data_IF_587080637778
#
_entry.id   IF_587080637778
#
_cell.length_a   1.000
_cell.length_b   1.000
_cell.length_c   1.000
_cell.angle_alpha   90.00
_cell.angle_beta   90.00
_cell.angle_gamma   90.00
#
_symmetry.space_group_name_H-M   'P 1'
#
loop_
_entity.id
_entity.type
_entity.pdbx_description
1 polymer ?
#
# COMPACT_ATOMS: atom_id res chain seq x y z
N UNK A 1 9.50 3.91 11.29
CA UNK A 1 9.32 4.43 9.23
C UNK A 1 7.97 6.27 9.63
N UNK A 2 8.74 7.15 8.91
CA UNK A 2 7.46 7.86 8.85
C UNK A 2 8.31 8.63 7.64
N UNK A 3 6.94 8.19 6.51
CA UNK A 3 6.60 9.20 5.33
C UNK A 3 4.72 9.46 5.28
N UNK A 4 4.56 10.84 5.12
CA UNK A 4 3.63 11.93 4.15
C UNK A 4 2.84 10.54 3.50
N UNK A 5 1.66 10.69 3.12
CA UNK A 5 0.98 10.46 1.75
C UNK A 5 0.88 11.44 1.03
N UNK A 6 0.98 11.26 -0.15
CA UNK A 6 1.07 12.24 -1.08
C UNK A 6 2.23 13.42 -0.79
N UNK A 7 2.08 14.53 -1.92
CA UNK A 7 2.88 16.01 -1.35
C UNK A 7 2.31 16.35 -0.90
N UNK A 8 2.66 17.17 0.21
CA UNK A 8 2.32 17.89 1.28
C UNK A 8 2.81 19.56 1.30
N UNK A 9 3.27 20.23 0.38
CA UNK A 9 4.41 21.21 -0.20
C UNK A 9 4.03 21.58 -1.15
N UNK A 10 3.70 22.46 -1.60
CA UNK A 10 3.68 23.44 -3.30
C UNK A 10 5.02 23.81 -3.21
N UNK A 11 5.85 24.13 -2.63
CA UNK A 11 6.86 25.30 -2.72
C UNK A 11 7.71 25.16 -1.32
N UNK A 12 7.85 23.74 -1.02
CA UNK A 12 9.34 23.19 -0.05
C UNK A 12 9.71 21.60 -0.59
N UNK A 13 10.57 21.04 0.10
CA UNK A 13 11.09 20.17 0.37
C UNK A 13 10.17 19.00 1.56
N UNK A 14 10.13 17.83 0.88
CA UNK A 14 9.12 16.50 1.89
C UNK A 14 10.15 15.87 1.93
N UNK A 15 10.53 15.55 3.00
CA UNK A 15 11.77 14.52 4.09
C UNK A 15 11.00 13.50 3.98
N UNK A 16 12.20 12.43 3.67
CA UNK A 16 11.48 11.01 3.32
C UNK A 16 12.65 10.29 4.44
N UNK A 17 12.32 10.13 6.09
CA UNK A 17 13.10 9.06 6.33
C UNK A 17 13.00 7.98 6.83
N UNK A 18 14.58 7.72 6.47
CA UNK A 18 14.73 5.69 6.15
C UNK A 18 15.37 5.06 7.28
N UNK A 19 14.28 4.21 8.00
CA UNK A 19 15.42 3.56 9.18
C UNK A 19 16.02 2.51 8.57
N UNK A 20 17.28 2.10 9.44
CA UNK A 20 17.85 0.63 9.19
C UNK A 20 17.15 -0.21 8.75
N UNK A 21 15.83 -0.35 9.66
CA UNK A 21 14.92 -1.20 9.26
C UNK A 21 14.55 -1.74 7.94
N UNK A 22 14.54 -0.21 6.79
CA UNK A 22 13.81 0.04 5.88
C UNK A 22 14.59 0.29 5.01
N UNK A 23 16.05 0.00 4.95
CA UNK A 23 17.15 -0.09 4.19
C UNK A 23 17.44 -1.23 2.91
N UNK A 24 15.94 -1.54 3.01
CA UNK A 24 15.70 -2.60 1.52
C UNK A 24 15.05 -2.11 1.02
N UNK A 25 15.11 -2.94 -0.52
CA UNK A 25 14.65 -2.27 -1.99
C UNK A 25 12.72 -2.16 -1.79
N UNK A 26 11.73 -3.10 -1.22
CA UNK A 26 10.86 -3.52 -1.00
C UNK A 26 10.41 -1.95 0.48
N UNK A 27 11.39 -1.82 1.32
CA UNK A 27 10.99 -0.44 2.14
C UNK A 27 10.91 0.70 1.88
N UNK A 28 12.44 0.87 0.66
CA UNK A 28 12.66 2.20 0.04
C UNK A 28 11.48 2.50 -1.18
N UNK A 29 11.01 1.49 -1.61
CA UNK A 29 10.12 1.06 -2.49
C UNK A 29 8.52 1.91 -2.11
N UNK A 30 8.02 0.96 -0.79
CA UNK A 30 6.66 1.73 0.40
C UNK A 30 7.26 3.00 0.56
N UNK A 31 8.13 3.46 0.77
CA UNK A 31 8.08 5.11 1.07
C UNK A 31 7.64 5.90 -0.38
N UNK A 32 8.35 5.21 -1.28
CA UNK A 32 8.40 6.05 -2.47
C UNK A 32 6.49 6.29 -2.87
N UNK A 33 5.83 4.63 -2.92
CA UNK A 33 4.86 4.92 -3.48
C UNK A 33 4.09 5.73 -2.31
N UNK A 34 4.29 5.45 -0.86
CA UNK A 34 3.07 6.77 -0.13
C UNK A 34 3.37 7.69 -0.77
N UNK A 35 4.82 8.68 -1.10
CA UNK A 35 4.72 9.72 -1.22
C UNK A 35 4.21 9.61 -2.87
N UNK A 36 4.05 8.98 -3.71
CA UNK A 36 2.95 9.19 -4.46
C UNK A 36 2.28 8.83 -4.11
N UNK A 37 1.54 8.54 -3.35
CA UNK A 37 -0.24 8.55 -2.79
C UNK A 37 -0.81 7.57 -2.92
N UNK A 38 -0.45 6.46 -2.98
CA UNK A 38 -0.73 5.11 -2.55
C UNK A 38 -1.16 4.64 -1.20
N UNK A 39 -1.89 4.56 -0.80
CA UNK A 39 -2.80 4.61 0.55
C UNK A 39 -1.87 2.78 1.12
N UNK A 40 -1.83 2.46 2.05
CA UNK A 40 -1.64 1.26 2.83
C UNK A 40 -2.90 0.37 2.54
N UNK A 41 -2.71 -1.52 1.90
CA UNK A 41 -3.49 -1.67 1.94
C UNK A 41 -5.10 -1.86 2.50
N UNK A 42 -4.33 -2.34 4.21
CA UNK A 42 -4.60 -2.30 5.27
C UNK A 42 -5.45 -0.80 5.64
N UNK A 43 -5.32 0.20 4.59
CA UNK A 43 -6.31 1.34 4.79
C UNK A 43 -7.57 0.87 3.86
N UNK A 44 -8.22 0.16 3.20
CA UNK A 44 -9.37 0.07 2.66
C UNK A 44 -10.48 -0.04 3.33
N UNK A 45 -11.58 0.43 2.46
CA UNK A 45 -12.29 0.38 3.66
C UNK A 45 -13.53 -1.24 4.03
N UNK A 46 -12.79 -2.20 3.37
CA UNK A 46 -13.65 -2.97 3.92
C UNK A 46 -12.23 -4.30 4.28
N UNK A 47 -11.20 -3.54 4.82
CA UNK A 47 -10.35 -4.19 5.28
C UNK A 47 -10.68 -4.93 6.23
N UNK A 48 -11.62 -5.27 6.78
CA UNK A 48 -11.65 -6.02 8.40
C UNK A 48 -12.70 -7.30 7.82
N UNK A 49 -12.94 -7.18 6.66
CA UNK A 49 -13.31 -8.60 6.14
C UNK A 49 -12.22 -9.24 5.39
N UNK A 50 -10.79 -8.87 5.59
CA UNK A 50 -9.78 -10.15 5.15
C UNK A 50 -8.67 -9.82 6.57
N UNK A 51 -9.51 -9.20 7.47
CA UNK A 51 -7.94 -9.16 8.36
C UNK A 51 -8.88 -8.72 10.23
N UNK A 52 -8.07 -9.28 10.90
CA UNK A 52 -8.51 -9.26 12.55
C UNK A 52 -7.34 -7.64 12.98
N UNK A 53 -7.88 -6.97 13.71
CA UNK A 53 -6.82 -5.65 14.75
C UNK A 53 -6.86 -6.14 16.23
N UNK A 54 -5.76 -6.11 16.66
CA UNK A 54 -5.52 -6.13 17.70
C UNK A 54 -4.66 -5.06 18.31
N UNK A 55 -5.40 -3.80 19.06
CA UNK A 55 -5.63 -2.40 19.24
C UNK A 55 -4.40 -2.44 20.24
N UNK A 56 -4.68 -2.78 21.47
CA UNK A 56 -4.04 -3.60 22.51
C UNK A 56 -2.74 -3.77 21.88
N UNK A 57 -2.24 -3.90 21.22
CA UNK A 57 -0.47 -4.61 20.92
C UNK A 57 -0.08 -3.30 19.90
N UNK A 58 -0.78 -2.46 19.61
CA UNK A 58 -0.50 -1.47 19.00
C UNK A 58 0.03 -0.04 19.60
N UNK A 59 1.46 0.37 19.42
CA UNK A 59 1.78 1.38 19.62
C UNK A 59 1.62 3.20 19.84
N UNK A 60 1.39 3.95 20.16
CA UNK A 60 0.39 4.59 20.28
C UNK A 60 0.77 5.47 19.08
N UNK A 61 1.91 5.81 18.61
CA UNK A 61 2.57 6.53 17.59
C UNK A 61 2.39 5.75 16.48
N UNK A 62 2.18 4.46 15.87
CA UNK A 62 1.32 4.11 14.89
C UNK A 62 -0.08 4.28 14.85
N UNK A 63 -0.91 4.56 15.96
CA UNK A 63 -2.57 4.27 16.11
C UNK A 63 -2.90 4.88 14.78
N UNK A 64 -2.79 6.45 13.98
CA UNK A 64 -2.96 6.78 12.82
C UNK A 64 -2.64 5.60 11.37
N UNK A 65 -1.82 4.65 11.69
CA UNK A 65 -1.66 3.89 10.47
C UNK A 65 -2.76 2.80 10.53
N UNK A 66 -3.62 2.61 11.20
CA UNK A 66 -4.28 1.67 11.49
C UNK A 66 -5.65 1.89 11.26
N UNK A 67 -6.10 3.49 10.89
CA UNK A 67 -7.12 4.05 10.90
C UNK A 67 -8.02 3.47 9.48
N UNK A 68 -9.23 3.77 9.68
CA UNK A 68 -9.88 3.77 8.22
C UNK A 68 -9.92 4.72 7.06
N UNK A 69 -9.40 4.82 6.26
CA UNK A 69 -9.42 6.13 5.28
C UNK A 69 -11.04 6.25 4.58
N UNK A 70 -11.66 6.99 4.75
CA UNK A 70 -12.76 7.64 4.37
C UNK A 70 -13.00 6.92 2.46
N UNK A 71 -14.06 7.02 2.28
CA UNK A 71 -14.27 6.63 0.87
C UNK A 71 -13.76 7.78 0.17
N UNK A 72 -14.32 8.94 0.28
CA UNK A 72 -13.73 10.35 -0.77
C UNK A 72 -12.33 10.26 -0.56
N UNK A 73 -11.49 9.58 -0.13
CA UNK A 73 -9.88 9.85 0.06
C UNK A 73 -9.35 8.52 -0.98
N UNK A 74 -9.85 7.72 -0.94
CA UNK A 74 -9.54 6.91 -2.21
C UNK A 74 -9.90 6.96 -3.24
N UNK A 75 -9.02 6.27 -4.16
CA UNK A 75 -9.56 6.28 -5.22
C UNK A 75 -9.59 4.72 -5.89
N UNK A 76 -10.99 4.24 -5.95
CA UNK A 76 -11.52 3.40 -6.50
C UNK A 76 -11.17 2.72 -7.87
N UNK A 77 -10.17 2.00 -7.85
CA UNK A 77 -9.68 0.70 -9.47
C UNK A 77 -10.28 -0.32 -8.92
N UNK A 78 -11.33 -0.50 -8.52
CA UNK A 78 -12.14 -1.94 -8.19
C UNK A 78 -11.23 -3.32 -8.19
N UNK A 79 -9.96 -2.82 -7.60
CA UNK A 79 -8.98 -3.93 -7.02
C UNK A 79 -9.53 -4.54 -6.11
N UNK A 80 -9.11 -5.69 -6.20
CA UNK A 80 -9.32 -7.04 -5.22
C UNK A 80 -8.05 -6.56 -3.70
N UNK A 81 -8.49 -7.01 -2.39
CA UNK A 81 -7.88 -6.54 -1.17
C UNK A 81 -6.60 -7.89 -1.63
N UNK A 82 -5.19 -7.02 -1.75
CA UNK A 82 -4.11 -7.89 -1.86
C UNK A 82 -3.23 -8.14 -0.52
N UNK A 83 -2.86 -9.14 -0.05
CA UNK A 83 -2.49 -9.43 1.03
C UNK A 83 -1.04 -9.61 0.95
N UNK A 84 -0.29 -9.94 -0.24
CA UNK A 84 1.07 -9.53 -0.57
C UNK A 84 1.76 -8.48 -1.13
N UNK A 85 0.31 -7.08 -1.19
CA UNK A 85 1.58 -5.59 -1.36
C UNK A 85 2.53 -5.42 -0.66
N UNK A 86 2.78 -4.68 -1.18
CA UNK A 86 4.24 -4.36 -0.62
C UNK A 86 3.53 -3.05 0.50
N UNK A 87 2.62 -2.91 -0.24
CA UNK A 87 1.80 -1.67 1.20
C UNK A 87 1.18 -2.34 2.00
N UNK A 88 0.71 -3.17 2.55
CA UNK A 88 0.81 -4.12 3.47
C UNK A 88 1.18 -4.01 4.46
N UNK A 89 1.21 -3.93 6.02
CA UNK A 89 1.67 -4.51 7.07
C UNK A 89 2.01 -5.49 7.61
N UNK A 90 2.78 -5.89 7.96
CA UNK A 90 3.27 -6.98 8.36
C UNK A 90 2.59 -7.53 9.85
N UNK A 91 2.54 -8.67 10.61
CA UNK A 91 1.22 -8.90 11.26
C UNK A 91 1.89 -8.32 12.57
N UNK A 92 2.96 -7.97 12.84
CA UNK A 92 3.88 -7.33 14.07
C UNK A 92 4.34 -5.91 13.75
N UNK A 93 3.69 -5.36 12.68
CA UNK A 93 4.59 -3.94 12.23
C UNK A 93 3.77 -2.92 13.56
N UNK A 94 4.15 -2.15 13.95
CA UNK A 94 3.44 -1.06 15.05
C UNK A 94 3.62 -2.02 16.68
N UNK A 95 4.06 -3.22 16.96
CA UNK A 95 3.83 -3.60 18.03
C UNK A 95 4.65 -3.22 19.10
N UNK A 96 4.07 -2.89 20.29
CA UNK A 96 4.53 -2.67 21.73
C UNK A 96 5.87 -3.64 22.44
N UNK A 97 5.15 -4.96 22.02
CA UNK A 97 5.09 -6.51 23.17
C UNK A 97 5.27 -7.73 22.29
N UNK A 98 5.74 -7.28 20.65
CA UNK A 98 5.72 -8.34 19.57
C UNK A 98 4.94 -9.26 19.37
N UNK A 99 3.15 -8.67 20.06
CA UNK A 99 2.06 -9.31 19.63
C UNK A 99 1.92 -9.02 18.32
N UNK A 100 0.66 -9.76 17.73
CA UNK A 100 0.61 -9.37 16.03
C UNK A 100 -0.53 -8.00 16.66
N UNK A 101 -0.39 -7.00 15.84
CA UNK A 101 -1.02 -5.98 15.33
C UNK A 101 -1.95 -6.20 14.96
N UNK A 102 -2.10 -6.94 13.59
CA UNK A 102 -3.10 -7.35 12.25
C UNK A 102 -2.75 -8.71 12.16
N UNK A 103 -3.69 -9.27 12.24
CA UNK A 103 -4.09 -11.37 11.15
C UNK A 103 -4.81 -11.06 10.22
N UNK A 104 -4.37 -11.84 8.80
CA UNK A 104 -5.35 -12.33 7.92
C UNK A 104 -6.44 -13.00 8.50
N UNK A 105 -7.60 -13.23 8.42
CA UNK A 105 -8.52 -13.94 8.81
C UNK A 105 -8.88 -15.45 7.87
N UNK A 106 -7.62 -14.98 6.31
CA UNK A 106 -7.52 -16.71 5.91
C UNK A 106 -6.23 -16.80 6.36
N UNK A 107 -5.72 -17.93 6.66
CA UNK A 107 -4.56 -18.46 7.16
C UNK A 107 -3.66 -18.91 6.38
N UNK A 108 -4.38 -19.10 4.86
CA UNK A 108 -3.21 -19.05 3.22
C UNK A 108 -2.46 -17.83 3.22
N UNK A 109 -2.46 -16.74 3.85
CA UNK A 109 -1.99 -15.54 3.39
C UNK A 109 -1.22 -14.81 4.82
N UNK A 110 -0.94 -15.74 5.82
CA UNK A 110 -0.50 -15.50 7.10
C UNK A 110 1.53 -15.39 6.85
N UNK A 111 1.72 -15.86 5.89
CA UNK A 111 3.06 -15.81 5.15
C UNK A 111 3.01 -14.95 4.06
N UNK A 112 2.22 -13.97 3.98
CA UNK A 112 1.77 -13.46 2.56
C UNK A 112 1.79 -11.78 3.05
N UNK A 113 1.48 -11.41 4.12
CA UNK A 113 1.74 -9.86 4.46
C UNK A 113 2.87 -9.34 4.57
N UNK A 114 3.14 -8.47 5.01
CA UNK A 114 4.25 -7.40 5.08
C UNK A 114 5.71 -8.23 4.49
N UNK A 115 5.61 -8.51 3.03
CA UNK A 115 6.85 -8.57 2.56
C UNK A 115 7.24 -7.18 1.96
N UNK A 116 8.30 -7.15 1.99
CA UNK A 116 9.48 -6.14 1.33
C UNK A 116 10.05 -6.45 -0.09
N UNK A 117 9.99 -7.33 -0.34
CA UNK A 117 10.92 -7.69 -1.67
C UNK A 117 10.58 -6.72 -2.76
N UNK A 118 9.39 -7.18 -3.82
CA UNK A 118 8.83 -6.84 -5.04
C UNK A 118 7.88 -6.23 -4.91
N UNK A 119 7.36 -5.43 -5.76
CA UNK A 119 5.60 -4.72 -6.54
C UNK A 119 5.39 -5.57 -6.59
N UNK A 120 4.27 -5.79 -6.37
CA UNK A 120 2.79 -6.42 -7.13
C UNK A 120 2.24 -5.82 -8.38
N UNK A 121 1.74 -7.11 -9.09
CA UNK A 121 1.13 -6.19 -10.23
C UNK A 121 -0.45 -5.09 -10.00
N UNK A 122 -0.70 -5.67 -9.10
CA UNK A 122 -1.36 -4.22 -8.60
C UNK A 122 -1.01 -3.01 -7.78
N UNK A 123 -0.22 -2.96 -7.38
CA UNK A 123 0.85 -1.98 -6.89
C UNK A 123 1.51 -1.33 -7.72
N UNK A 124 1.97 -1.38 -9.40
CA UNK A 124 2.10 -1.16 -10.38
C UNK A 124 0.68 -0.66 -11.15
N UNK A 125 0.34 -1.14 -11.18
CA UNK A 125 -1.18 -0.87 -12.09
C UNK A 125 -2.01 0.51 -10.99
N UNK A 126 -1.95 0.24 -9.75
CA UNK A 126 -2.13 1.24 -9.33
C UNK A 126 -1.22 2.95 -9.35
N UNK A 127 -0.17 2.30 -9.75
CA UNK A 127 0.96 3.74 -10.06
C UNK A 127 0.44 4.21 -11.06
N UNK A 128 0.42 3.14 -12.65
CA UNK A 128 0.13 3.58 -13.52
C UNK A 128 -1.33 4.24 -14.07
N UNK A 129 -2.13 3.61 -13.65
CA UNK A 129 -3.40 4.48 -13.05
C UNK A 129 -3.13 5.79 -12.79
N UNK A 130 -2.48 6.46 -11.95
CA UNK A 130 -2.33 7.83 -11.29
C UNK A 130 -1.67 8.64 -12.03
N UNK A 131 -0.58 8.06 -12.88
CA UNK A 131 0.11 8.82 -13.36
C UNK A 131 0.29 8.94 -14.91
N UNK A 132 -0.01 7.32 -15.20
CA UNK A 132 -0.03 7.16 -16.11
C UNK A 132 -1.08 6.84 -17.85
N UNK A 133 -2.49 6.67 -16.98
CA UNK A 133 -3.62 6.61 -17.70
C UNK A 133 -3.97 7.44 -19.10
N UNK A 134 -2.49 8.43 -19.43
CA UNK A 134 -3.00 9.22 -20.37
C UNK A 134 -2.26 9.40 -21.26
N UNK A 135 -1.29 7.97 -21.38
CA UNK A 135 -0.30 8.03 -22.49
C UNK A 135 -0.37 7.51 -23.84
N UNK A 136 -1.29 6.43 -23.81
CA UNK A 136 -1.45 5.56 -24.69
C UNK A 136 -2.86 6.76 -25.57
N UNK A 137 -3.02 6.90 -26.69
CA UNK A 137 -3.88 7.52 -27.98
C UNK A 137 -4.93 6.78 -27.77
N UNK A 138 -5.15 5.31 -28.02
CA UNK A 138 -6.29 4.18 -28.26
C UNK A 138 -6.19 3.47 -27.30
N UNK A 139 -7.00 3.03 -27.03
CA UNK A 139 -7.32 1.71 -25.69
C UNK A 139 -7.41 0.35 -26.33
N UNK A 140 -6.63 -0.62 -25.59
CA UNK A 140 -6.98 -1.99 -25.81
C UNK A 140 -7.85 -2.84 -25.12
N UNK A 141 -8.00 -3.45 -25.23
CA UNK A 141 -9.31 -4.02 -24.64
C UNK A 141 -8.40 -5.51 -23.90
N UNK A 142 -8.37 -5.13 -22.50
CA UNK A 142 -7.36 -5.96 -21.68
C UNK A 142 -8.32 -7.66 -21.31
N UNK A 143 -7.89 -8.50 -21.26
CA UNK A 143 -8.35 -10.23 -20.55
C UNK A 143 -7.86 -9.82 -19.05
N UNK A 144 -8.95 -10.81 -18.15
CA UNK A 144 -8.36 -11.10 -17.11
C UNK A 144 -7.77 -9.99 -16.39
N UNK A 145 -8.30 -8.93 -15.98
CA UNK A 145 -8.43 -7.46 -15.58
C UNK A 145 -6.74 -6.97 -15.59
N UNK A 146 -6.41 -6.90 -16.80
CA UNK A 146 -4.98 -6.95 -17.50
C UNK A 146 -5.33 -4.79 -17.41
N UNK A 147 -4.20 -4.22 -17.99
CA UNK A 147 -4.10 -2.83 -18.43
C UNK A 147 -3.36 -2.71 -19.82
N UNK A 148 -3.48 -1.57 -20.34
CA UNK A 148 -2.73 -1.66 -21.38
C UNK A 148 -0.72 -0.76 -21.05
N UNK A 149 -0.19 -1.52 -21.01
CA UNK A 149 1.26 -0.98 -20.86
C UNK A 149 1.54 0.44 -21.55
N UNK A 150 1.92 1.12 -20.26
CA UNK A 150 1.83 2.72 -20.86
C UNK A 150 2.99 3.15 -21.44
N UNK A 151 4.49 2.33 -21.90
CA UNK A 151 5.52 2.53 -22.23
C UNK A 151 5.27 1.44 -23.59
N UNK A 152 4.00 0.46 -23.81
CA UNK A 152 4.35 0.02 -24.95
C UNK A 152 2.99 -0.08 -25.07
N UNK A 153 1.95 0.79 -26.30
CA UNK A 153 0.56 1.30 -26.12
C UNK A 153 -0.04 0.11 -27.27
N UNK A 154 0.63 -1.27 -27.98
CA UNK A 154 0.51 -2.07 -28.64
C UNK A 154 1.25 -1.70 -30.32
#
# INVERSE_FOLDING_TARGET
MFCSLKKQFEISWQELIIENECLCLGGITHMILRTLGIIYQHWWINRDTFKKLFPENIAVEYMEDFQILPKSKIIHLSLPYEYGSVMHFGMQTGSTNRGCTLMSKDHLYENTVGQQEVLTFNDIKTLNFYYCSNICKYTLICKNNGYQDPNDCG
#
